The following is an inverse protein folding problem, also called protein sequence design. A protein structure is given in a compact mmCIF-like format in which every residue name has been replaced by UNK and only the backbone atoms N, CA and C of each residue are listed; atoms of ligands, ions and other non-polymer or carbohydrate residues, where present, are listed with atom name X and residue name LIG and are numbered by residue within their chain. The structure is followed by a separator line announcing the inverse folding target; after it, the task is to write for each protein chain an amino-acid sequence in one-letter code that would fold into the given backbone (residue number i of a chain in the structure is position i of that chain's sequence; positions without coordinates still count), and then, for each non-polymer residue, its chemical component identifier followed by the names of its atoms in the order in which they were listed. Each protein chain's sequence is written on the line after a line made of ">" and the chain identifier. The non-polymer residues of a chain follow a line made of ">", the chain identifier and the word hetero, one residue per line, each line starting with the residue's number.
data_IF_143330143548
#
_entry.id   IF_143330143548
#
_cell.length_a   1.000
_cell.length_b   1.000
_cell.length_c   1.000
_cell.angle_alpha   90.00
_cell.angle_beta   90.00
_cell.angle_gamma   90.00
#
_symmetry.space_group_name_H-M   'P 1'
#
loop_
_entity.id
_entity.type
_entity.pdbx_description
1 polymer ?
#
# COMPACT_ATOMS: atom_id res chain seq x y z
N UNK A 1 -16.53 7.18 -5.81
CA UNK A 1 -15.57 6.17 -5.60
C UNK A 1 -15.66 4.76 -5.86
N UNK A 2 -15.37 4.02 -6.93
CA UNK A 2 -15.85 2.54 -6.69
C UNK A 2 -14.71 2.03 -6.91
N UNK A 3 -13.31 1.44 -5.93
CA UNK A 3 -12.70 1.00 -6.78
C UNK A 3 -12.60 -0.81 -5.59
N UNK A 4 -11.86 -1.18 -6.93
CA UNK A 4 -11.36 -2.66 -6.41
C UNK A 4 -9.94 -3.19 -6.31
N UNK A 5 -9.22 -3.35 -5.31
CA UNK A 5 -7.64 -3.75 -5.11
C UNK A 5 -7.66 -4.86 -4.91
N UNK A 6 -6.75 -5.15 -5.83
CA UNK A 6 -6.02 -7.08 -5.87
C UNK A 6 -4.50 -6.87 -5.44
N UNK A 7 -4.09 -7.21 -4.09
CA UNK A 7 -2.73 -7.22 -4.07
C UNK A 7 -2.06 -8.35 -4.28
N UNK A 8 -0.93 -8.36 -5.01
CA UNK A 8 -0.44 -9.60 -5.80
C UNK A 8 1.16 -9.83 -4.76
N UNK A 9 0.84 -9.58 -3.43
CA UNK A 9 2.49 -9.68 -2.86
C UNK A 9 3.61 -9.37 -3.51
N UNK A 10 4.45 -9.47 -3.65
CA UNK A 10 5.73 -9.52 -4.71
C UNK A 10 5.78 -8.74 -5.64
N UNK A 11 4.56 -9.76 -6.55
CA UNK A 11 4.25 -9.20 -7.86
C UNK A 11 3.33 -7.71 -7.70
N UNK A 12 3.32 -6.76 -6.53
CA UNK A 12 3.02 -5.75 -6.32
C UNK A 12 1.22 -5.35 -5.99
N UNK A 13 0.64 -4.92 -6.86
CA UNK A 13 -1.09 -4.09 -6.90
C UNK A 13 -1.59 -3.78 -8.27
N UNK A 14 -3.21 -4.51 -8.22
CA UNK A 14 -3.95 -4.09 -9.60
C UNK A 14 -5.20 -2.89 -8.67
N UNK A 15 -5.01 -1.99 -9.15
CA UNK A 15 -6.56 -1.12 -8.98
C UNK A 15 -7.57 -1.36 -10.04
N UNK A 16 -8.57 -1.68 -10.08
CA UNK A 16 -9.46 -1.45 -10.79
C UNK A 16 -10.68 -0.28 -10.77
N UNK A 17 -11.04 0.78 -10.91
CA UNK A 17 -11.51 2.43 -11.00
C UNK A 17 -12.76 2.14 -11.99
N UNK A 18 -13.83 1.82 -11.04
CA UNK A 18 -15.06 1.24 -12.34
C UNK A 18 -15.48 2.69 -12.42
N UNK A 19 -15.39 4.13 -12.02
CA UNK A 19 -15.86 5.27 -12.03
C UNK A 19 -15.17 5.61 -13.19
N UNK A 20 -13.91 5.62 -13.33
CA UNK A 20 -12.94 6.32 -14.67
C UNK A 20 -13.25 4.99 -16.12
N UNK A 21 -13.90 3.61 -15.50
CA UNK A 21 -13.12 2.75 -16.46
C UNK A 21 -11.65 2.32 -16.59
N UNK A 22 -11.02 2.33 -16.08
CA UNK A 22 -9.65 2.44 -16.19
C UNK A 22 -8.73 1.40 -14.40
N UNK A 23 -7.20 0.87 -15.30
CA UNK A 23 -6.63 0.31 -14.17
C UNK A 23 -5.89 0.90 -14.07
N UNK A 24 -4.94 0.99 -12.51
CA UNK A 24 -3.38 1.65 -12.00
C UNK A 24 -3.03 0.13 -11.38
N UNK A 25 -1.65 0.19 -11.75
CA UNK A 25 -0.79 -0.95 -11.16
C UNK A 25 0.25 -0.53 -10.44
N UNK A 26 1.09 -0.71 -9.72
CA UNK A 26 2.15 -0.05 -8.26
C UNK A 26 2.60 -1.59 -7.65
N UNK A 27 4.24 -1.16 -8.28
CA UNK A 27 5.27 -2.50 -7.88
C UNK A 27 5.40 -2.69 -6.85
N UNK A 28 5.65 -4.15 -6.27
CA UNK A 28 6.01 -4.22 -4.96
C UNK A 28 7.20 -3.44 -3.75
N UNK A 29 7.29 -3.40 -3.00
CA UNK A 29 8.67 -2.59 -2.88
C UNK A 29 9.76 -3.36 -2.79
N UNK A 30 10.62 -2.59 -3.41
CA UNK A 30 12.16 -2.89 -4.14
C UNK A 30 13.13 -2.77 -2.40
N UNK A 31 14.22 -3.86 -2.24
CA UNK A 31 15.29 -3.91 -1.87
C UNK A 31 14.68 -3.50 -0.31
N UNK A 32 13.69 -5.27 -0.23
CA UNK A 32 13.34 -4.60 1.80
C UNK A 32 14.15 -5.67 2.45
N UNK A 33 14.14 -5.72 3.77
CA UNK A 33 14.76 -6.67 4.15
C UNK A 33 13.46 -7.20 5.13
N UNK A 34 13.57 -7.88 4.20
CA UNK A 34 11.88 -8.68 5.09
C UNK A 34 12.03 -9.70 6.49
N UNK A 35 11.81 -9.02 7.51
CA UNK A 35 11.85 -9.58 8.98
C UNK A 35 10.79 -10.47 8.96
N UNK A 36 9.38 -9.34 8.90
CA UNK A 36 7.82 -10.64 8.79
C UNK A 36 6.64 -10.16 7.74
N UNK A 37 6.41 -10.91 7.25
CA UNK A 37 5.64 -10.87 6.50
C UNK A 37 3.85 -10.39 7.12
N UNK A 38 3.85 -10.10 8.22
CA UNK A 38 2.74 -10.31 9.54
C UNK A 38 2.15 -8.42 9.38
N UNK A 39 0.74 -8.59 8.92
CA UNK A 39 0.50 -7.14 8.46
C UNK A 39 0.97 -6.22 7.54
N UNK A 40 1.61 -7.05 6.67
CA UNK A 40 1.92 -5.83 5.37
C UNK A 40 0.77 -5.62 4.22
N UNK A 41 -0.30 -6.28 4.53
CA UNK A 41 -1.64 -6.43 3.86
C UNK A 41 -2.50 -5.18 5.08
N UNK A 42 -2.61 -5.26 5.75
CA UNK A 42 -3.38 -4.54 6.98
C UNK A 42 -3.02 -3.06 6.66
N UNK A 43 -1.46 -3.21 6.66
CA UNK A 43 -0.99 -1.43 6.78
C UNK A 43 -1.16 -1.09 5.31
N UNK A 44 -0.47 -1.59 4.19
CA UNK A 44 -1.00 -1.37 3.07
C UNK A 44 -2.28 -1.01 2.62
N UNK A 45 -3.58 -1.56 3.16
CA UNK A 45 -5.17 -1.33 2.58
C UNK A 45 -5.47 0.10 3.85
N UNK A 46 -4.23 0.12 5.07
CA UNK A 46 -4.32 1.61 5.80
C UNK A 46 -4.01 2.82 5.34
N UNK A 47 -2.67 2.78 4.94
CA UNK A 47 -2.00 3.89 4.05
C UNK A 47 -3.08 4.28 2.81
N UNK A 48 -3.24 3.36 1.94
CA UNK A 48 -4.28 3.84 0.80
C UNK A 48 -5.26 4.22 1.34
N UNK A 49 -6.26 4.16 2.37
CA UNK A 49 -7.39 4.48 2.75
C UNK A 49 -7.34 5.70 3.59
N UNK A 50 -6.05 5.91 4.34
CA UNK A 50 -5.49 7.22 5.35
C UNK A 50 -5.15 8.63 3.91
N UNK A 51 -4.43 7.90 2.88
CA UNK A 51 -3.92 8.92 1.66
C UNK A 51 -5.12 9.10 0.97
N UNK A 52 -6.13 8.40 1.02
CA UNK A 52 -7.50 9.02 0.19
C UNK A 52 -8.11 9.65 1.33
N UNK A 53 -8.44 9.30 2.10
CA UNK A 53 -9.00 10.28 2.84
C UNK A 53 -8.68 12.07 3.01
N UNK A 54 -7.13 11.90 2.85
CA UNK A 54 -6.90 12.94 2.62
C UNK A 54 -6.58 13.60 1.05
N UNK A 55 -7.35 13.58 0.28
CA UNK A 55 -7.57 13.49 -0.78
C UNK A 55 -6.42 13.65 -1.74
N UNK A 56 -5.67 12.51 -1.77
CA UNK A 56 -4.29 12.00 -2.72
C UNK A 56 -4.95 11.23 -3.91
N UNK A 57 -4.30 11.48 -4.73
CA UNK A 57 -4.76 10.85 -6.29
C UNK A 57 -4.46 9.17 -5.36
N UNK A 58 -4.91 8.48 -6.59
CA UNK A 58 -4.95 6.73 -6.51
C UNK A 58 -3.78 6.57 -6.82
N UNK A 59 -2.52 7.10 -7.40
CA UNK A 59 -1.17 6.49 -7.25
C UNK A 59 -0.25 6.85 -6.59
N UNK A 60 -0.68 8.23 -6.32
CA UNK A 60 -0.23 8.94 -4.85
C UNK A 60 -0.35 7.91 -3.47
N UNK A 61 -1.84 7.58 -3.86
CA UNK A 61 -2.29 6.02 -2.57
C UNK A 61 -1.66 4.87 -2.66
N UNK A 62 -1.28 4.60 -3.83
CA UNK A 62 -0.63 3.35 -4.00
C UNK A 62 0.97 3.68 -3.41
N UNK A 63 1.64 4.54 -3.63
CA UNK A 63 2.44 4.78 -3.16
C UNK A 63 2.97 4.94 -1.78
N UNK A 64 2.05 5.31 -1.01
CA UNK A 64 1.80 5.47 0.23
C UNK A 64 1.74 4.53 0.85
N UNK A 65 0.28 3.62 0.73
CA UNK A 65 0.31 2.28 0.91
C UNK A 65 1.58 0.89 0.84
N UNK A 66 2.28 0.80 -0.22
CA UNK A 66 3.34 0.48 -0.67
C UNK A 66 4.73 0.65 0.34
N UNK A 67 4.37 1.80 0.22
CA UNK A 67 5.46 1.91 1.73
C UNK A 67 5.15 1.94 2.82
N UNK A 68 3.75 1.61 3.88
CA UNK A 68 3.71 1.43 4.72
C UNK A 68 3.50 -0.09 4.73
N UNK A 69 3.15 -0.96 3.57
CA UNK A 69 3.49 -2.58 3.23
C UNK A 69 5.28 -2.77 3.96
N UNK A 70 5.57 -1.60 3.41
CA UNK A 70 7.78 -2.12 3.27
C UNK A 70 7.76 -1.29 4.46
N UNK A 71 6.85 -1.08 5.55
CA UNK A 71 7.72 -0.58 6.61
C UNK A 71 7.24 -1.76 7.79
N UNK A 72 6.08 -2.23 7.76
CA UNK A 72 5.63 -3.49 8.42
C UNK A 72 6.41 -4.58 8.07
N UNK A 73 7.04 -5.19 6.74
CA UNK A 73 7.49 -6.12 6.81
C UNK A 73 8.68 -6.44 7.22
N UNK A 74 9.71 -4.78 7.38
CA UNK A 74 11.23 -4.49 7.90
C UNK A 74 10.65 -4.26 9.43
N UNK A 75 9.69 -5.10 9.89
CA UNK A 75 9.22 -4.87 11.53
C UNK A 75 9.45 -6.44 12.25
N UNK A 76 9.58 -6.68 13.24
CA UNK A 76 8.74 -7.75 14.11
C UNK A 76 7.60 -7.69 14.12
N UNK A 77 6.85 -6.31 14.11
CA UNK A 77 5.23 -6.24 14.77
C UNK A 77 4.96 -5.95 13.80
N UNK A 78 3.23 -7.01 13.51
CA UNK A 78 2.37 -6.09 12.44
C UNK A 78 1.81 -5.21 11.98
N UNK A 79 2.51 -4.01 12.98
CA UNK A 79 2.34 -2.79 12.74
C UNK A 79 3.41 -2.15 13.74
N UNK A 80 3.99 -0.92 12.75
CA UNK A 80 5.54 -0.54 13.49
C UNK A 80 4.64 0.44 14.51
N UNK A 81 5.37 0.42 15.08
CA UNK A 81 5.01 1.67 16.22
C UNK A 81 5.48 3.28 15.91
N UNK A 82 5.79 3.01 14.76
CA UNK A 82 6.33 4.77 13.72
C UNK A 82 6.18 4.21 12.33
N UNK A 83 5.43 5.26 11.16
CA UNK A 83 5.90 4.95 10.27
C UNK A 83 6.36 6.35 9.56
N UNK A 84 7.04 6.57 8.78
CA UNK A 84 7.78 7.27 7.62
C UNK A 84 6.96 7.29 6.97
N UNK A 85 5.76 8.29 6.51
CA UNK A 85 5.11 8.48 5.44
C UNK A 85 5.96 9.48 4.40
N UNK A 86 5.81 9.24 3.36
CA UNK A 86 6.50 10.27 2.06
C UNK A 86 5.78 11.48 2.51
N UNK A 87 6.56 12.52 2.40
CA UNK A 87 5.99 14.00 2.80
C UNK A 87 5.81 14.33 1.34
#
# INVERSE_FOLDING_TARGET
>A
MKLCLITLDKDGVIVWDNSEKKSYEYDAPKNCNIISPSGAGDCFNSGFIASLIHNKSISESLAIATNCAKQSIESEKAVPDKFNVLK
#
